data_IF_681236969371
#
_entry.id   IF_681236969371
#
_cell.length_a   1.000
_cell.length_b   1.000
_cell.length_c   1.000
_cell.angle_alpha   90.00
_cell.angle_beta   90.00
_cell.angle_gamma   90.00
#
_symmetry.space_group_name_H-M   'P 1'
#
loop_
_entity.id
_entity.type
_entity.pdbx_description
1 polymer ?
#
# COMPACT_ATOMS: atom_id res chain seq x y z
N UNK A 1 -12.59 -1.47 -23.71
CA UNK A 1 -13.03 -0.72 -22.30
C UNK A 1 -12.22 -1.51 -21.04
N UNK A 2 -12.07 -1.03 -19.77
CA UNK A 2 -11.45 -1.75 -18.36
C UNK A 2 -12.34 -2.98 -18.36
N UNK A 3 -12.24 -4.22 -17.90
CA UNK A 3 -13.23 -4.82 -17.10
C UNK A 3 -13.72 -4.09 -15.80
N UNK A 4 -15.30 -4.43 -16.20
CA UNK A 4 -15.67 -3.98 -14.99
C UNK A 4 -15.76 -5.44 -13.86
N UNK A 5 -16.00 -6.72 -14.45
CA UNK A 5 -16.13 -7.91 -13.40
C UNK A 5 -13.82 -8.32 -13.33
N UNK A 6 -13.93 -9.04 -12.55
CA UNK A 6 -12.61 -9.75 -12.10
C UNK A 6 -12.60 -11.08 -11.37
N UNK A 7 -12.56 -11.84 -11.86
CA UNK A 7 -12.45 -13.48 -11.32
C UNK A 7 -11.10 -13.78 -10.76
N UNK A 8 -11.24 -14.34 -10.30
CA UNK A 8 -9.97 -15.24 -9.26
C UNK A 8 -10.96 -16.44 -8.46
N UNK A 9 -11.30 -17.56 -9.25
CA UNK A 9 -11.94 -19.12 -8.75
C UNK A 9 -12.96 -18.11 -8.17
N UNK A 10 -13.19 -18.25 -6.62
CA UNK A 10 -14.87 -17.87 -6.18
C UNK A 10 -14.35 -16.20 -5.75
N UNK A 11 -13.88 -15.92 -5.85
CA UNK A 11 -13.45 -14.07 -5.58
C UNK A 11 -13.85 -13.66 -6.77
N UNK A 12 -14.94 -12.91 -6.63
CA UNK A 12 -14.92 -11.90 -7.53
C UNK A 12 -15.14 -10.09 -6.87
N UNK A 13 -14.37 -9.32 -8.13
CA UNK A 13 -14.79 -8.17 -8.27
C UNK A 13 -15.17 -7.26 -9.11
N UNK A 14 -16.67 -6.32 -8.24
CA UNK A 14 -17.29 -5.55 -9.69
C UNK A 14 -16.72 -4.39 -8.93
N UNK A 15 -16.24 -3.76 -9.94
CA UNK A 15 -16.12 -2.49 -9.99
C UNK A 15 -17.13 -1.37 -11.28
N UNK A 16 -17.47 -0.50 -10.29
CA UNK A 16 -18.40 0.73 -11.33
C UNK A 16 -18.03 2.17 -11.20
N UNK A 17 -18.68 3.38 -11.53
CA UNK A 17 -18.61 4.61 -11.23
C UNK A 17 -19.32 5.37 -10.25
N UNK A 18 -21.20 4.76 -10.27
CA UNK A 18 -21.32 4.91 -9.16
C UNK A 18 -22.29 4.14 -8.20
N UNK A 19 -22.96 4.51 -7.03
CA UNK A 19 -23.29 3.67 -6.28
C UNK A 19 -24.85 2.88 -7.83
N UNK A 20 -25.79 3.91 -8.52
CA UNK A 20 -26.35 3.02 -8.58
C UNK A 20 -26.23 1.72 -9.60
N UNK A 21 -25.41 1.60 -10.58
CA UNK A 21 -24.30 1.22 -11.52
C UNK A 21 -23.78 0.02 -10.77
N UNK A 22 -23.29 -0.16 -9.52
CA UNK A 22 -22.97 -0.98 -8.70
C UNK A 22 -23.80 -1.84 -8.37
N UNK A 23 -24.75 -1.15 -7.69
CA UNK A 23 -26.24 -2.18 -7.41
C UNK A 23 -27.29 -3.13 -8.57
N UNK A 24 -27.19 -2.13 -9.47
CA UNK A 24 -27.75 -2.90 -11.16
C UNK A 24 -26.63 -3.89 -10.99
N UNK A 25 -25.49 -3.55 -10.95
CA UNK A 25 -24.40 -5.00 -11.72
C UNK A 25 -24.35 -5.88 -10.39
N UNK A 26 -24.36 -5.57 -9.19
CA UNK A 26 -24.68 -6.65 -8.05
C UNK A 26 -25.84 -7.92 -7.88
N UNK A 27 -26.74 -7.14 -8.58
CA UNK A 27 -28.36 -7.79 -8.74
C UNK A 27 -28.60 -8.61 -9.77
N UNK A 28 -27.70 -8.14 -11.29
CA UNK A 28 -27.62 -8.76 -12.09
C UNK A 28 -27.07 -10.05 -12.14
N UNK A 29 -25.82 -9.95 -11.54
CA UNK A 29 -24.83 -10.87 -11.25
C UNK A 29 -25.56 -11.97 -9.96
N UNK A 30 -25.80 -11.38 -9.23
CA UNK A 30 -26.55 -12.11 -7.76
C UNK A 30 -27.49 -13.11 -8.92
N UNK A 31 -28.91 -12.86 -9.38
CA UNK A 31 -29.89 -13.78 -10.17
C UNK A 31 -29.22 -14.66 -10.90
N UNK A 32 -28.33 -13.92 -11.73
CA UNK A 32 -27.57 -15.44 -12.47
C UNK A 32 -26.69 -16.45 -11.78
N UNK A 33 -26.27 -15.64 -10.65
CA UNK A 33 -25.49 -17.28 -9.65
C UNK A 33 -26.22 -17.88 -9.17
N UNK A 34 -27.60 -17.19 -8.69
CA UNK A 34 -28.56 -18.06 -8.22
C UNK A 34 -29.84 -18.76 -8.88
N UNK A 35 -30.26 -18.25 -10.12
CA UNK A 35 -30.24 -18.87 -11.02
C UNK A 35 -29.59 -20.71 -11.42
N UNK A 36 -28.61 -20.17 -11.05
CA UNK A 36 -27.89 -21.57 -11.48
C UNK A 36 -27.34 -22.48 -10.01
N UNK A 37 -28.08 -22.12 -9.09
CA UNK A 37 -27.96 -22.60 -7.93
C UNK A 37 -27.03 -22.39 -6.52
N UNK A 38 -26.24 -21.51 -7.09
CA UNK A 38 -25.10 -20.69 -6.98
C UNK A 38 -25.74 -20.17 -5.58
N UNK A 39 -25.12 -19.42 -4.33
CA UNK A 39 -25.49 -18.64 -3.20
C UNK A 39 -24.51 -17.69 -2.91
N UNK A 40 -24.40 -16.12 -2.81
CA UNK A 40 -23.32 -15.20 -3.07
C UNK A 40 -23.32 -15.47 -1.08
N UNK A 41 -22.01 -15.27 -0.97
CA UNK A 41 -22.14 -14.72 0.81
C UNK A 41 -21.77 -13.63 0.80
N UNK A 42 -23.08 -12.88 1.04
CA UNK A 42 -23.73 -11.13 1.75
C UNK A 42 -22.39 -11.27 2.96
N UNK A 43 -22.11 -11.75 4.09
CA UNK A 43 -21.24 -11.85 4.62
C UNK A 43 -20.19 -11.42 4.56
N UNK A 44 -19.44 -12.29 3.76
CA UNK A 44 -17.26 -11.93 3.39
C UNK A 44 -17.99 -10.82 1.95
N UNK A 45 -18.75 -10.76 1.19
CA UNK A 45 -18.78 -9.55 0.35
C UNK A 45 -19.09 -8.25 0.67
N UNK A 46 -18.05 -7.17 0.44
CA UNK A 46 -17.81 -5.96 0.94
C UNK A 46 -18.16 -5.50 -0.17
N UNK A 47 -18.50 -3.87 0.47
CA UNK A 47 -18.58 -2.57 -0.49
C UNK A 47 -17.15 -1.86 -0.01
N UNK A 48 -16.80 -1.12 -0.93
CA UNK A 48 -15.37 0.12 -0.69
C UNK A 48 -16.06 1.03 -1.43
N UNK A 49 -16.13 2.29 -1.43
CA UNK A 49 -16.08 3.65 -2.35
C UNK A 49 -14.85 3.97 -1.80
N UNK A 50 -14.08 3.76 -3.38
CA UNK A 50 -13.08 4.67 -3.13
C UNK A 50 -12.90 6.22 -3.75
N UNK A 51 -12.47 7.17 -2.91
CA UNK A 51 -12.53 8.84 -2.92
C UNK A 51 -11.08 9.19 -3.59
N UNK A 52 -10.85 9.63 -4.30
CA UNK A 52 -10.09 10.45 -4.77
C UNK A 52 -10.18 11.77 -3.83
N UNK A 53 -9.61 11.67 -2.75
CA UNK A 53 -9.15 12.41 -1.21
C UNK A 53 -8.94 13.74 -2.10
N UNK A 54 -9.50 14.39 -2.44
CA UNK A 54 -9.20 15.67 -2.82
C UNK A 54 -8.01 16.01 -1.53
N UNK A 55 -7.24 16.25 -1.54
CA UNK A 55 -5.73 16.25 -0.97
C UNK A 55 -5.64 17.85 -0.43
N UNK A 56 -6.58 18.15 0.77
CA UNK A 56 -6.60 19.67 1.50
C UNK A 56 -5.16 19.67 1.27
N UNK A 57 -4.80 20.91 0.60
CA UNK A 57 -3.02 20.99 0.91
C UNK A 57 -2.95 21.23 1.81
N UNK A 58 -1.50 20.73 2.27
CA UNK A 58 -0.95 21.51 3.38
C UNK A 58 0.30 21.41 3.24
N UNK A 59 0.77 23.33 2.67
CA UNK A 59 1.62 23.67 2.17
C UNK A 59 2.70 22.73 3.58
N UNK A 60 4.21 22.47 3.00
CA UNK A 60 4.82 21.59 4.24
C UNK A 60 5.15 22.32 5.65
N UNK A 61 4.97 21.27 6.48
CA UNK A 61 4.75 21.67 7.57
C UNK A 61 3.48 22.64 8.27
N UNK A 62 2.92 22.76 7.90
CA UNK A 62 1.13 23.64 8.52
C UNK A 62 0.16 22.97 8.09
N UNK A 63 -0.37 22.45 9.34
CA UNK A 63 -2.08 22.02 9.25
C UNK A 63 -2.83 22.97 8.60
N UNK A 64 -4.16 22.70 8.51
CA UNK A 64 -5.07 23.57 7.92
C UNK A 64 -6.12 24.03 8.93
N UNK A 65 -5.79 25.18 9.45
CA UNK A 65 -6.68 25.77 10.09
C UNK A 65 -8.57 25.59 9.94
N UNK A 66 -9.16 24.94 11.34
CA UNK A 66 -9.87 24.33 11.32
C UNK A 66 -11.20 25.48 10.68
N UNK A 67 -11.28 26.66 10.52
CA UNK A 67 -12.17 27.93 10.51
C UNK A 67 -11.53 28.65 9.13
N UNK A 68 -10.41 28.45 8.79
CA UNK A 68 -10.39 29.42 7.96
C UNK A 68 -9.42 28.63 6.42
N UNK A 69 -9.29 27.15 6.69
CA UNK A 69 -8.40 26.75 6.07
C UNK A 69 -7.47 26.64 5.75
N UNK A 70 -6.57 27.95 5.62
CA UNK A 70 -5.11 28.74 5.51
C UNK A 70 -4.17 27.78 6.65
N UNK A 71 -3.07 27.39 5.95
CA UNK A 71 -2.25 26.94 7.11
C UNK A 71 -1.98 27.17 8.13
N UNK A 72 -1.48 26.59 9.26
CA UNK A 72 -1.48 27.25 10.85
C UNK A 72 -0.02 26.88 10.98
N UNK A 73 0.44 28.12 11.83
CA UNK A 73 1.88 28.17 11.96
C UNK A 73 2.01 27.62 13.60
N UNK A 74 3.54 27.93 14.13
CA UNK A 74 3.77 27.81 15.81
C UNK A 74 2.51 28.53 16.80
N UNK A 75 1.77 29.49 15.97
CA UNK A 75 1.25 30.19 17.08
C UNK A 75 -0.72 29.77 16.87
N UNK A 76 -1.00 28.34 17.32
CA UNK A 76 -1.79 27.35 16.60
C UNK A 76 -2.66 27.12 18.18
N UNK A 77 -3.50 26.76 18.00
CA UNK A 77 -4.12 25.36 19.19
C UNK A 77 -4.95 23.97 18.36
N UNK A 78 -5.05 22.91 19.26
CA UNK A 78 -5.68 22.07 18.77
C UNK A 78 -6.82 21.53 19.72
N UNK A 79 -8.03 21.42 18.79
CA UNK A 79 -9.59 21.19 19.41
C UNK A 79 -9.11 19.83 20.04
N UNK A 80 -9.77 19.65 21.12
CA UNK A 80 -9.78 18.65 21.53
C UNK A 80 -10.83 17.49 21.22
N UNK A 81 -11.98 18.05 20.84
CA UNK A 81 -13.15 17.13 20.09
C UNK A 81 -12.53 16.86 18.21
N UNK A 82 -12.37 17.54 17.55
CA UNK A 82 -12.39 16.92 16.65
C UNK A 82 -10.47 16.61 15.99
N UNK A 83 -9.53 17.30 16.86
CA UNK A 83 -8.53 16.99 16.70
C UNK A 83 -7.60 18.03 15.24
N UNK A 84 -8.59 19.11 14.75
CA UNK A 84 -8.31 19.63 14.11
C UNK A 84 -7.55 21.22 14.68
N UNK A 85 -6.20 21.59 14.16
CA UNK A 85 -5.34 23.02 14.79
C UNK A 85 -6.53 24.38 14.02
N UNK A 86 -6.03 25.04 14.93
CA UNK A 86 -6.76 26.20 14.82
C UNK A 86 -5.78 27.36 14.84
N UNK A 87 -5.60 28.70 14.25
CA UNK A 87 -4.90 29.47 14.34
C UNK A 87 -5.40 30.65 15.20
N UNK A 88 -4.92 30.94 16.54
CA UNK A 88 -5.04 31.92 17.45
C UNK A 88 -5.91 32.82 16.85
N UNK A 89 -5.80 33.62 15.94
CA UNK A 89 -6.49 34.40 15.58
C UNK A 89 -8.28 34.03 15.17
N UNK A 90 -8.03 32.78 14.84
CA UNK A 90 -9.50 32.40 14.72
C UNK A 90 -10.13 31.67 15.74
N UNK A 91 -9.34 31.25 16.92
CA UNK A 91 -10.35 30.68 18.15
C UNK A 91 -10.84 31.47 18.87
N UNK A 92 -10.39 33.12 18.35
CA UNK A 92 -11.22 33.37 19.61
C UNK A 92 -10.34 33.93 20.71
N UNK A 93 -9.27 33.17 21.56
CA UNK A 93 -8.66 33.18 22.43
C UNK A 93 -7.33 34.69 22.75
N UNK A 94 -8.00 35.45 23.25
CA UNK A 94 -7.44 36.90 23.74
C UNK A 94 -6.13 36.34 24.53
N UNK A 95 -4.86 36.59 24.50
CA UNK A 95 -4.26 35.97 25.18
C UNK A 95 -2.83 34.68 24.81
N UNK A 96 -2.01 34.39 25.76
CA UNK A 96 -1.02 33.98 25.20
C UNK A 96 -2.09 32.58 25.15
N UNK A 97 -1.22 31.15 24.03
CA UNK A 97 -1.73 30.05 24.20
C UNK A 97 -0.36 29.14 25.06
N UNK A 98 -1.44 28.39 26.06
CA UNK A 98 -0.60 27.34 26.94
C UNK A 98 -0.54 26.48 26.47
N UNK A 99 0.37 25.43 26.39
CA UNK A 99 0.04 23.94 26.13
C UNK A 99 -0.84 23.12 26.44
N UNK A 100 -1.66 23.12 27.49
CA UNK A 100 -2.39 22.23 28.60
C UNK A 100 -4.06 23.47 28.53
N UNK A 101 -4.26 23.75 27.66
CA UNK A 101 -5.72 24.39 27.26
C UNK A 101 -6.56 23.73 26.69
N UNK A 102 -7.98 23.25 27.25
CA UNK A 102 -8.73 22.48 26.58
C UNK A 102 -9.41 23.36 25.63
N UNK A 103 -9.36 23.35 24.51
CA UNK A 103 -9.90 24.56 23.33
C UNK A 103 -11.28 23.54 22.65
N UNK A 104 -12.10 24.01 22.18
CA UNK A 104 -12.92 23.23 21.25
C UNK A 104 -13.62 24.82 20.61
N UNK A 105 -13.11 23.61 18.71
CA UNK A 105 -12.94 25.25 17.61
C UNK A 105 -14.43 25.15 17.77
N UNK A 106 -14.71 26.62 16.79
CA UNK A 106 -16.06 27.17 16.53
C UNK A 106 -17.32 25.93 16.04
N UNK A 107 -16.67 25.06 15.26
CA UNK A 107 -17.07 24.57 14.03
C UNK A 107 -17.96 22.95 15.24
N UNK A 108 -17.02 22.96 16.50
CA UNK A 108 -17.94 22.26 17.43
C UNK A 108 -18.78 22.58 18.94
N UNK A 109 -18.43 23.84 18.54
CA UNK A 109 -19.36 25.02 19.49
C UNK A 109 -20.63 25.20 18.75
N UNK A 110 -20.78 25.53 17.70
CA UNK A 110 -21.94 25.50 17.26
C UNK A 110 -22.43 23.70 16.85
N UNK A 111 -23.68 23.37 17.18
CA UNK A 111 -24.45 22.77 16.34
C UNK A 111 -24.49 22.72 15.34
N UNK A 112 -23.96 23.46 14.35
CA UNK A 112 -24.20 23.43 13.16
C UNK A 112 -24.16 22.20 12.14
N UNK A 113 -25.21 21.54 12.26
CA UNK A 113 -25.48 20.75 11.19
C UNK A 113 -24.50 20.67 10.42
N UNK A 114 -23.74 19.59 10.13
CA UNK A 114 -22.61 19.67 9.05
C UNK A 114 -23.20 19.45 7.82
N UNK A 115 -23.54 20.62 6.82
CA UNK A 115 -24.14 20.32 5.58
C UNK A 115 -23.26 19.62 4.79
N UNK A 116 -22.72 18.35 4.59
CA UNK A 116 -21.98 17.63 4.13
C UNK A 116 -20.70 16.76 5.11
N UNK A 117 -20.96 16.38 5.59
CA UNK A 117 -20.38 15.15 6.06
C UNK A 117 -21.32 14.56 5.48
N UNK A 118 -21.39 13.32 4.22
CA UNK A 118 -21.98 12.11 4.41
C UNK A 118 -21.76 11.47 4.91
N UNK A 119 -23.25 11.20 5.44
CA UNK A 119 -22.77 9.58 6.27
C UNK A 119 -22.58 8.79 5.76
N UNK A 120 -21.14 8.14 5.75
CA UNK A 120 -20.71 7.03 5.93
C UNK A 120 -21.38 5.99 5.15
N UNK A 121 -21.90 6.07 4.44
CA UNK A 121 -23.17 4.98 4.45
C UNK A 121 -22.69 3.49 5.28
N UNK A 122 -23.43 3.30 5.83
CA UNK A 122 -22.51 1.93 6.49
C UNK A 122 -22.65 0.61 5.77
N UNK A 123 -23.86 0.39 4.90
CA UNK A 123 -24.72 -0.48 4.32
C UNK A 123 -24.86 -0.46 2.87
N UNK A 124 -24.94 -0.68 2.07
CA UNK A 124 -25.66 -1.16 1.00
C UNK A 124 -26.76 -1.78 1.00
N UNK A 125 -27.93 -1.52 1.03
CA UNK A 125 -28.74 -2.07 0.91
C UNK A 125 -30.01 -2.74 -0.60
N UNK A 126 -29.61 -4.23 -1.31
CA UNK A 126 -30.25 -4.69 -2.49
C UNK A 126 -32.29 -4.43 -2.44
N UNK A 127 -32.52 -4.42 -3.50
CA UNK A 127 -34.02 -4.49 -3.32
C UNK A 127 -34.79 -6.08 -2.90
N UNK A 128 -33.93 -7.15 -2.98
CA UNK A 128 -34.41 -8.42 -2.34
C UNK A 128 -33.71 -8.26 -0.60
N UNK A 129 -33.32 -7.34 -0.16
CA UNK A 129 -33.60 -7.11 1.30
C UNK A 129 -31.48 -7.24 1.76
N UNK A 130 -30.81 -7.91 0.64
CA UNK A 130 -29.08 -7.76 1.20
C UNK A 130 -28.70 -6.77 1.53
N UNK A 131 -28.13 -6.97 2.26
CA UNK A 131 -27.16 -6.07 3.30
C UNK A 131 -25.74 -6.20 2.65
N UNK A 132 -25.16 -5.23 2.48
CA UNK A 132 -23.65 -5.28 2.23
C UNK A 132 -22.77 -3.94 2.97
N UNK A 133 -21.95 -4.82 3.83
CA UNK A 133 -20.91 -3.82 4.64
C UNK A 133 -20.42 -2.83 3.78
N UNK A 134 -20.22 -1.09 4.17
CA UNK A 134 -19.16 -0.28 3.36
C UNK A 134 -17.78 -0.38 4.22
N UNK A 135 -16.68 -0.84 3.47
CA UNK A 135 -15.72 -0.65 5.07
C UNK A 135 -14.56 -0.05 3.70
N UNK A 136 -13.61 0.56 4.50
CA UNK A 136 -12.51 1.37 4.24
C UNK A 136 -11.18 0.62 3.66
N UNK A 137 -11.19 -0.65 4.24
CA UNK A 137 -10.16 -1.40 3.93
C UNK A 137 -10.65 -2.95 3.25
N UNK A 138 -10.45 -3.78 3.02
CA UNK A 138 -10.56 -4.64 2.45
C UNK A 138 -9.45 -5.89 2.20
N UNK A 139 -9.37 -6.85 2.53
CA UNK A 139 -8.59 -8.23 2.34
C UNK A 139 -8.65 -8.67 1.56
N UNK A 140 -8.03 -8.71 0.00
CA UNK A 140 -8.48 -9.46 -1.21
C UNK A 140 -7.35 -10.24 -1.79
N UNK A 141 -7.51 -10.91 -2.27
CA UNK A 141 -6.11 -12.44 -2.19
C UNK A 141 -4.84 -12.44 -1.34
N UNK A 142 -5.08 -11.62 -0.18
CA UNK A 142 -4.24 -11.92 0.43
C UNK A 142 -3.69 -10.13 0.80
N UNK A 143 -3.58 -9.41 0.01
CA UNK A 143 -3.80 -8.27 0.10
C UNK A 143 -4.40 -7.11 0.79
N UNK A 144 -4.02 -6.15 1.71
CA UNK A 144 -4.81 -5.33 1.99
C UNK A 144 -5.16 -3.79 1.23
N UNK A 145 -6.62 -4.01 0.37
CA UNK A 145 -6.69 -2.90 0.17
C UNK A 145 -7.28 -1.80 0.79
N UNK A 146 -6.71 -0.64 0.45
CA UNK A 146 -7.33 0.81 1.51
C UNK A 146 -8.15 1.66 0.68
N UNK A 147 -9.26 2.26 0.69
CA UNK A 147 -10.27 3.41 -0.24
C UNK A 147 -9.33 4.44 -0.30
N UNK A 148 -8.57 4.46 0.78
CA UNK A 148 -8.13 6.09 0.05
C UNK A 148 -6.71 5.79 -0.69
N UNK A 149 -6.47 4.33 -1.15
CA UNK A 149 -4.98 3.40 -2.13
C UNK A 149 -4.07 3.60 -1.43
N UNK A 150 -2.73 3.59 -2.37
CA UNK A 150 -1.01 3.65 -1.39
C UNK A 150 -0.83 1.97 -0.95
N UNK A 151 0.30 1.95 -0.66
CA UNK A 151 0.90 0.42 0.55
C UNK A 151 1.14 0.39 1.74
N UNK A 152 0.78 1.70 2.66
CA UNK A 152 0.50 2.09 3.63
C UNK A 152 -0.08 0.21 4.35
N UNK A 153 -1.30 -0.04 4.42
CA UNK A 153 -2.45 -0.95 5.01
C UNK A 153 -1.57 -2.17 4.74
N UNK A 154 -1.25 -2.48 3.83
CA UNK A 154 -0.60 -3.47 3.15
C UNK A 154 1.12 -3.47 3.53
N UNK A 155 1.31 -2.79 3.56
CA UNK A 155 2.90 -2.80 4.53
C UNK A 155 2.97 -3.48 5.79
N UNK A 156 1.51 -2.84 6.31
CA UNK A 156 1.56 -2.75 7.91
C UNK A 156 0.86 -4.53 8.04
N UNK A 157 0.21 -4.71 7.39
CA UNK A 157 -0.46 -6.24 7.98
C UNK A 157 0.43 -7.33 7.60
N UNK A 158 1.14 -7.35 6.26
CA UNK A 158 2.42 -8.51 6.14
C UNK A 158 3.59 -8.18 6.97
N UNK A 159 3.82 -6.71 7.47
CA UNK A 159 5.32 -7.12 8.58
C UNK A 159 4.25 -8.03 9.66
N UNK A 160 3.19 -7.59 10.19
CA UNK A 160 2.43 -8.11 11.07
C UNK A 160 2.35 -9.93 10.88
N UNK A 161 2.43 -10.08 9.78
CA UNK A 161 1.98 -11.57 9.44
C UNK A 161 3.57 -12.20 9.74
N UNK A 162 4.46 -11.71 8.71
CA UNK A 162 5.99 -11.99 9.08
C UNK A 162 6.28 -11.97 10.49
N UNK A 163 6.22 -11.20 11.61
CA UNK A 163 6.15 -11.42 13.07
C UNK A 163 5.49 -12.60 13.15
N UNK A 164 4.23 -13.22 12.86
CA UNK A 164 3.76 -13.92 13.19
C UNK A 164 4.40 -15.18 13.03
N UNK A 165 4.89 -15.21 11.80
CA UNK A 165 5.39 -16.31 11.31
C UNK A 165 7.01 -16.78 11.74
N UNK A 166 7.72 -15.39 12.17
CA UNK A 166 8.62 -15.89 12.86
C UNK A 166 8.64 -15.88 13.85
N UNK A 167 7.70 -16.08 14.70
CA UNK A 167 7.41 -16.02 16.25
C UNK A 167 7.27 -18.04 15.85
N UNK A 168 6.18 -18.48 14.94
CA UNK A 168 6.33 -20.00 14.94
C UNK A 168 7.82 -20.56 15.13
N UNK A 169 8.63 -19.98 14.10
CA UNK A 169 9.97 -20.18 13.97
C UNK A 169 10.88 -20.45 15.15
N UNK A 170 10.64 -19.52 16.00
CA UNK A 170 11.45 -19.35 17.32
C UNK A 170 12.08 -20.61 17.88
N UNK A 171 11.29 -21.32 17.82
CA UNK A 171 12.08 -22.74 18.52
C UNK A 171 13.21 -23.27 17.93
N UNK A 172 12.99 -23.49 16.34
CA UNK A 172 14.01 -24.16 15.58
C UNK A 172 15.07 -22.68 15.84
N UNK A 173 14.77 -21.36 14.88
CA UNK A 173 16.09 -20.28 15.12
C UNK A 173 16.31 -20.00 16.70
N UNK A 174 16.34 -19.89 17.59
CA UNK A 174 16.54 -19.56 18.57
C UNK A 174 18.06 -21.46 19.13
N UNK A 175 18.17 -22.30 17.94
CA UNK A 175 18.51 -23.72 18.61
C UNK A 175 20.10 -23.39 18.35
N UNK A 176 21.42 -23.30 19.03
CA UNK A 176 22.86 -23.15 18.90
C UNK A 176 23.28 -23.89 17.99
N UNK A 177 22.70 -25.63 17.96
CA UNK A 177 23.32 -26.11 16.88
C UNK A 177 23.26 -25.93 15.36
N UNK A 178 21.74 -24.92 15.02
CA UNK A 178 21.97 -24.74 13.52
C UNK A 178 22.29 -23.57 13.20
N UNK A 179 23.12 -23.83 12.10
CA UNK A 179 23.94 -23.09 11.30
C UNK A 179 23.44 -21.39 10.68
N UNK A 180 23.77 -20.44 10.82
CA UNK A 180 23.19 -18.64 10.52
C UNK A 180 22.70 -18.84 8.70
N UNK A 181 23.39 -19.96 8.05
CA UNK A 181 22.67 -19.97 6.53
C UNK A 181 21.94 -20.81 6.50
N UNK A 182 21.50 -21.79 7.43
CA UNK A 182 20.64 -22.45 7.51
C UNK A 182 19.22 -21.51 8.37
N UNK A 183 19.27 -20.66 8.75
CA UNK A 183 18.64 -20.02 9.57
C UNK A 183 18.22 -18.73 9.24
N UNK A 184 19.01 -18.38 8.05
CA UNK A 184 18.90 -17.25 6.64
C UNK A 184 17.88 -17.91 6.03
N UNK A 185 18.26 -19.59 5.51
CA UNK A 185 17.79 -20.17 4.57
C UNK A 185 15.67 -20.13 5.01
N UNK A 186 15.43 -20.31 5.67
CA UNK A 186 14.23 -20.49 6.37
C UNK A 186 13.34 -19.65 6.39
N UNK A 187 14.31 -18.21 7.11
CA UNK A 187 13.92 -16.69 6.91
C UNK A 187 13.70 -16.48 5.85
N UNK A 188 14.15 -16.54 4.50
CA UNK A 188 13.79 -16.18 3.12
C UNK A 188 12.87 -16.71 3.02
N UNK A 189 12.47 -18.23 2.97
CA UNK A 189 11.39 -19.19 2.44
C UNK A 189 10.16 -18.86 3.36
N UNK A 190 10.20 -18.67 4.59
CA UNK A 190 8.87 -18.72 5.31
C UNK A 190 8.58 -17.24 5.68
N UNK A 191 9.83 -16.63 6.45
CA UNK A 191 9.10 -15.19 6.62
C UNK A 191 9.09 -13.83 5.69
N UNK A 192 10.97 -14.01 4.84
CA UNK A 192 10.84 -12.98 4.19
C UNK A 192 9.99 -12.71 2.42
N UNK A 193 9.65 -14.38 2.26
CA UNK A 193 8.41 -14.04 1.33
C UNK A 193 7.27 -13.73 2.20
N UNK A 194 6.26 -14.12 2.95
CA UNK A 194 5.36 -13.43 4.11
C UNK A 194 5.50 -12.09 3.83
N UNK A 195 5.97 -11.15 4.39
CA UNK A 195 7.04 -9.60 3.93
C UNK A 195 6.44 -9.75 2.67
N UNK A 196 7.04 -9.53 1.70
CA UNK A 196 6.64 -9.17 0.47
C UNK A 196 5.99 -10.09 -0.51
N UNK A 197 4.95 -10.28 0.03
CA UNK A 197 3.59 -10.85 -0.90
C UNK A 197 3.16 -9.46 -1.37
N UNK A 198 2.62 -9.81 -2.76
CA UNK A 198 2.19 -8.55 -3.31
C UNK A 198 3.00 -7.30 -3.53
N UNK A 199 4.06 -7.15 -2.90
CA UNK A 199 4.99 -6.10 -3.09
C UNK A 199 5.16 -5.59 -4.53
N UNK A 200 5.33 -6.24 -5.09
CA UNK A 200 5.54 -6.03 -6.80
C UNK A 200 4.38 -4.81 -7.53
N UNK A 201 3.01 -4.76 -6.69
CA UNK A 201 2.17 -4.00 -6.62
C UNK A 201 2.18 -2.45 -6.50
N UNK A 202 2.84 -2.40 -5.08
CA UNK A 202 2.90 -1.27 -3.80
C UNK A 202 3.61 -0.03 -4.56
N UNK A 203 2.77 1.10 -4.65
CA UNK A 203 3.32 2.39 -4.88
C UNK A 203 4.44 2.78 -3.31
N UNK A 204 5.20 1.82 -3.34
CA UNK A 204 6.17 2.49 -1.62
C UNK A 204 6.75 3.57 -1.76
N UNK A 205 6.21 4.16 -0.86
CA UNK A 205 6.78 5.41 0.24
C UNK A 205 7.57 5.18 1.16
N UNK A 206 8.72 6.08 1.07
CA UNK A 206 10.39 5.87 1.91
C UNK A 206 9.62 5.79 3.69
N UNK A 207 8.54 5.42 4.09
CA UNK A 207 8.00 5.38 5.23
C UNK A 207 7.60 3.53 5.55
N UNK A 208 6.98 3.26 4.00
CA UNK A 208 7.16 2.11 3.45
C UNK A 208 8.83 1.38 3.98
N UNK A 209 9.04 1.63 2.78
CA UNK A 209 11.10 1.04 3.07
C UNK A 209 11.31 1.01 4.01
N UNK A 210 10.88 2.19 5.08
CA UNK A 210 12.16 1.83 6.74
C UNK A 210 11.08 1.25 6.99
N UNK A 211 9.87 0.73 7.20
CA UNK A 211 9.05 -0.07 7.89
C UNK A 211 9.87 -1.39 7.80
N UNK A 212 9.74 -2.08 6.09
CA UNK A 212 10.01 -3.07 6.37
C UNK A 212 11.59 -3.42 6.55
N UNK A 213 12.48 -2.87 6.46
CA UNK A 213 13.41 -2.51 6.63
C UNK A 213 13.77 -2.79 8.03
N UNK A 214 13.22 -2.04 8.79
CA UNK A 214 13.41 -1.79 10.29
C UNK A 214 13.23 -3.18 11.11
N UNK A 215 11.66 -3.87 10.62
CA UNK A 215 11.62 -5.15 11.20
C UNK A 215 12.37 -6.12 10.42
N UNK A 216 12.87 -6.19 9.46
CA UNK A 216 14.13 -7.10 8.78
C UNK A 216 15.07 -7.50 10.11
N UNK A 217 15.90 -6.24 10.00
CA UNK A 217 17.07 -5.78 11.62
C UNK A 217 16.16 -6.30 12.13
N UNK A 218 15.18 -6.06 12.91
CA UNK A 218 15.07 -6.71 14.22
C UNK A 218 15.20 -8.28 14.45
N UNK A 219 14.69 -8.83 12.96
CA UNK A 219 14.35 -10.42 13.12
C UNK A 219 16.01 -10.81 12.83
N UNK A 220 16.82 -9.97 11.90
CA UNK A 220 17.96 -10.32 11.85
C UNK A 220 18.89 -10.23 12.32
N UNK A 221 18.96 -9.51 13.73
CA UNK A 221 19.85 -9.23 14.93
C UNK A 221 19.50 -10.39 16.04
N UNK A 222 17.83 -10.53 16.27
CA UNK A 222 17.68 -11.61 17.05
C UNK A 222 18.05 -13.34 16.43
N UNK A 223 17.97 -13.51 15.19
CA UNK A 223 18.72 -14.58 14.81
C UNK A 223 20.21 -15.05 14.73
N UNK A 224 21.05 -13.92 14.95
CA UNK A 224 22.47 -13.80 14.86
C UNK A 224 22.86 -13.54 16.49
N UNK A 225 21.66 -13.09 17.48
CA UNK A 225 22.25 -13.18 18.41
C UNK A 225 22.86 -11.77 18.86
N UNK A 226 22.78 -10.58 18.67
CA UNK A 226 23.24 -9.58 18.55
C UNK A 226 22.18 -8.46 18.81
N UNK A 227 22.85 -7.60 19.49
CA UNK A 227 21.94 -6.24 20.51
C UNK A 227 22.07 -5.05 19.27
N UNK A 228 21.04 -4.09 19.49
CA UNK A 228 21.88 -2.67 18.76
C UNK A 228 22.96 -2.29 19.40
N UNK A 229 23.55 -2.10 20.92
CA UNK A 229 24.63 -2.23 21.30
C UNK A 229 25.74 -2.43 20.53
N UNK A 230 25.49 -3.89 20.12
CA UNK A 230 26.84 -4.09 19.93
C UNK A 230 27.56 -3.60 17.69
N UNK A 231 26.61 -2.57 17.56
CA UNK A 231 26.67 -1.73 16.13
C UNK A 231 27.25 -2.80 15.39
N UNK A 232 26.65 -3.76 14.65
CA UNK A 232 27.03 -4.76 13.86
C UNK A 232 25.91 -3.88 12.60
N UNK A 233 26.28 -4.19 11.57
CA UNK A 233 25.52 -3.58 10.40
C UNK A 233 24.54 -4.53 9.70
N UNK A 234 23.19 -3.80 9.28
CA UNK A 234 22.69 -4.83 8.42
C UNK A 234 23.27 -5.83 7.64
N UNK A 235 24.13 -4.71 6.28
CA UNK A 235 24.56 -5.55 5.66
C UNK A 235 25.89 -7.04 5.82
N UNK A 236 26.35 -6.74 6.95
CA UNK A 236 27.17 -7.56 7.91
C UNK A 236 26.16 -8.82 8.40
N UNK A 237 24.85 -8.64 9.03
CA UNK A 237 23.92 -9.85 9.77
C UNK A 237 23.58 -10.35 8.16
N UNK A 238 23.28 -9.57 6.99
CA UNK A 238 22.73 -10.16 5.92
C UNK A 238 23.77 -11.37 5.45
N UNK A 239 24.81 -11.27 5.07
CA UNK A 239 26.31 -11.86 4.48
C UNK A 239 26.40 -12.96 5.82
N UNK A 240 26.57 -12.79 7.16
CA UNK A 240 26.52 -14.13 7.99
C UNK A 240 25.17 -14.94 7.54
N UNK A 241 23.94 -14.25 7.95
CA UNK A 241 22.49 -15.07 7.12
C UNK A 241 22.85 -15.80 6.01
N UNK A 242 23.42 -15.15 4.57
CA UNK A 242 23.62 -15.47 3.69
C UNK A 242 21.98 -15.06 3.02
N UNK A 243 21.35 -13.83 2.99
CA UNK A 243 20.06 -13.51 2.77
C UNK A 243 20.51 -12.15 1.90
N UNK A 244 19.47 -12.28 1.27
CA UNK A 244 19.41 -10.58 0.34
C UNK A 244 18.45 -9.39 1.13
N UNK A 245 18.52 -8.68 1.24
CA UNK A 245 17.55 -7.22 1.81
C UNK A 245 16.67 -7.20 1.33
N UNK A 246 15.37 -7.06 2.47
CA UNK A 246 13.79 -7.23 1.79
C UNK A 246 13.79 -5.82 0.90
N UNK A 247 14.22 -4.92 1.00
CA UNK A 247 14.23 -4.18 -0.49
C UNK A 247 14.60 -4.20 -1.49
N UNK A 248 15.57 -4.61 -1.93
CA UNK A 248 16.36 -5.56 -3.18
C UNK A 248 15.55 -6.85 -3.39
N UNK A 249 14.85 -7.50 -2.87
CA UNK A 249 13.67 -8.61 -2.83
C UNK A 249 12.78 -7.98 -3.73
N UNK A 250 12.27 -7.05 -2.82
CA UNK A 250 10.74 -5.87 -3.43
C UNK A 250 10.52 -5.15 -4.75
N UNK A 251 12.26 -4.90 -4.72
CA UNK A 251 12.37 -3.81 -5.86
C UNK A 251 12.84 -5.16 -7.38
N UNK A 252 13.09 -6.07 -7.33
CA UNK A 252 13.53 -7.37 -7.69
C UNK A 252 12.39 -7.99 -8.11
N UNK A 253 11.49 -8.28 -7.73
CA UNK A 253 10.01 -8.21 -7.72
C UNK A 253 9.15 -7.51 -8.40
N UNK A 254 9.04 -6.38 -8.27
CA UNK A 254 8.21 -5.18 -9.05
C UNK A 254 8.75 -4.83 -10.42
N UNK A 255 10.40 -5.46 -10.66
CA UNK A 255 10.74 -5.26 -11.74
C UNK A 255 10.52 -6.92 -12.89
N UNK A 256 10.64 -7.53 -12.02
CA UNK A 256 10.15 -9.08 -12.76
C UNK A 256 8.78 -8.97 -13.46
N UNK A 257 7.89 -7.89 -12.61
CA UNK A 257 6.42 -7.87 -12.44
C UNK A 257 6.18 -6.67 -13.79
N UNK A 258 6.56 -5.55 -13.81
CA UNK A 258 7.11 -4.77 -14.63
C UNK A 258 7.26 -4.95 -16.36
N UNK A 259 8.64 -5.91 -16.69
CA UNK A 259 9.05 -6.67 -17.35
C UNK A 259 7.85 -7.69 -18.29
N UNK A 260 6.83 -8.21 -16.85
CA UNK A 260 5.74 -8.82 -17.49
C UNK A 260 4.60 -8.17 -17.95
N UNK A 261 4.47 -7.20 -17.78
CA UNK A 261 3.72 -6.46 -18.24
C UNK A 261 3.86 -5.71 -19.45
N UNK A 262 5.01 -5.32 -19.49
CA UNK A 262 5.54 -4.82 -20.96
C UNK A 262 5.46 -5.14 -21.96
N UNK A 263 5.43 -6.98 -21.49
CA UNK A 263 5.63 -7.80 -23.09
C UNK A 263 4.25 -8.20 -23.25
N UNK A 264 2.94 -7.75 -22.38
CA UNK A 264 2.00 -8.12 -22.84
C UNK A 264 1.06 -7.55 -24.28
N UNK A 265 -0.02 -8.31 -24.69
CA UNK A 265 -0.72 -7.54 -25.68
C UNK A 265 -0.92 -6.46 -25.44
N UNK A 266 -0.73 -5.27 -26.41
CA UNK A 266 -1.63 -3.99 -26.19
C UNK A 266 -3.13 -4.13 -25.83
N UNK A 267 -3.76 -4.96 -26.43
CA UNK A 267 -5.00 -5.25 -26.42
C UNK A 267 -5.87 -6.08 -25.30
N UNK A 268 -4.69 -6.52 -24.48
CA UNK A 268 -4.31 -6.83 -22.77
C UNK A 268 -4.91 -5.86 -22.00
N UNK A 269 -6.16 -6.47 -21.08
CA UNK A 269 -6.54 -5.37 -20.20
C UNK A 269 -5.80 -5.15 -18.89
N UNK A 270 -4.79 -5.76 -18.50
CA UNK A 270 -3.46 -5.42 -17.54
C UNK A 270 -2.84 -4.28 -18.77
N UNK A 271 -2.15 -4.17 -20.01
CA UNK A 271 -1.83 -2.80 -20.21
C UNK A 271 -2.42 -1.90 -20.30
N UNK A 272 -3.81 -2.06 -20.71
CA UNK A 272 -4.73 -0.74 -20.64
C UNK A 272 -4.83 -0.41 -18.85
N UNK A 273 -4.73 -1.42 -18.12
CA UNK A 273 -4.84 -0.83 -17.19
C UNK A 273 -3.49 0.08 -16.61
N UNK A 274 -2.91 -0.19 -17.12
CA UNK A 274 -1.13 0.54 -17.26
C UNK A 274 -1.16 1.61 -17.33
N UNK A 275 -1.71 1.88 -18.32
CA UNK A 275 -1.79 2.75 -19.50
C UNK A 275 -2.44 3.95 -19.17
N UNK A 276 -3.89 3.70 -18.19
CA UNK A 276 -5.23 4.45 -17.96
C UNK A 276 -4.98 5.52 -17.28
N UNK A 277 -5.05 6.79 -17.79
CA UNK A 277 -5.36 7.83 -17.55
C UNK A 277 -6.30 8.51 -16.70
N UNK A 278 -6.85 8.37 -14.94
CA UNK A 278 -8.04 8.56 -14.74
C UNK A 278 -8.39 10.11 -14.49
N UNK A 279 -9.44 10.18 -15.10
CA UNK A 279 -10.34 11.51 -15.05
C UNK A 279 -10.47 12.38 -13.66
N UNK A 280 -10.11 13.55 -13.42
CA UNK A 280 -10.10 14.32 -12.06
C UNK A 280 -8.87 15.43 -11.75
N UNK A 281 -9.49 16.28 -10.85
CA UNK A 281 -8.98 17.48 -10.53
C UNK A 281 -7.75 17.02 -9.43
N UNK A 282 -6.57 17.02 -10.26
CA UNK A 282 -5.35 16.42 -8.92
C UNK A 282 -5.37 17.89 -7.90
N UNK A 283 -5.38 16.96 -6.89
CA UNK A 283 -5.42 18.20 -5.69
C UNK A 283 -4.23 19.21 -5.46
N UNK A 284 -4.85 20.05 -5.23
CA UNK A 284 -3.46 21.06 -4.97
C UNK A 284 -2.25 20.48 -3.63
N UNK A 285 -1.17 20.28 -4.32
CA UNK A 285 0.05 19.63 -3.24
C UNK A 285 0.95 18.53 -3.93
N UNK A 286 2.01 18.14 -3.41
CA UNK A 286 2.57 16.71 -4.13
C UNK A 286 1.80 15.48 -4.35
N UNK A 287 1.66 15.09 -5.70
CA UNK A 287 0.82 14.11 -5.92
C UNK A 287 1.43 12.90 -5.32
N UNK A 288 0.54 12.25 -4.79
CA UNK A 288 0.81 10.45 -4.31
C UNK A 288 1.71 9.94 -5.19
N UNK A 289 2.90 9.14 -4.60
CA UNK A 289 4.03 8.59 -5.46
C UNK A 289 3.18 7.36 -6.16
N UNK A 290 3.33 6.97 -7.24
CA UNK A 290 2.42 6.20 -8.39
C UNK A 290 3.41 4.77 -8.28
N UNK A 291 2.89 3.79 -8.75
CA UNK A 291 3.70 2.38 -8.80
C UNK A 291 4.63 2.32 -10.16
N UNK A 292 4.57 3.77 -11.69
CA UNK A 292 5.19 3.99 -12.16
C UNK A 292 6.45 4.73 -11.98
N UNK A 293 6.28 5.47 -10.63
CA UNK A 293 7.45 6.18 -10.45
C UNK A 293 8.23 5.35 -9.50
N UNK A 294 7.97 4.36 -8.43
CA UNK A 294 8.45 3.23 -8.31
C UNK A 294 9.52 2.67 -8.81
N UNK A 295 9.01 2.32 -9.96
CA UNK A 295 9.66 1.27 -11.47
C UNK A 295 10.58 1.83 -11.56
N UNK A 296 10.18 3.60 -12.42
CA UNK A 296 11.49 4.61 -13.01
C UNK A 296 12.53 4.60 -11.86
N UNK A 297 12.18 4.49 -10.62
CA UNK A 297 13.50 4.79 -9.82
C UNK A 297 14.01 3.60 -9.42
N UNK A 298 13.40 2.23 -9.61
CA UNK A 298 14.05 1.16 -9.54
C UNK A 298 14.88 0.96 -10.47
N UNK A 299 14.60 1.46 -12.05
CA UNK A 299 15.41 1.25 -13.57
C UNK A 299 16.28 2.22 -13.33
N UNK A 300 16.40 3.25 -12.87
CA UNK A 300 17.16 4.42 -12.85
C UNK A 300 18.75 3.57 -12.46
N UNK A 301 17.89 3.45 -10.82
CA UNK A 301 19.37 2.60 -9.85
C UNK A 301 20.35 1.32 -10.65
N UNK A 302 19.31 0.78 -11.40
CA UNK A 302 19.82 -0.46 -12.46
C UNK A 302 20.83 -0.06 -13.81
N UNK A 303 20.38 1.52 -14.27
CA UNK A 303 20.99 1.89 -15.38
C UNK A 303 20.06 1.10 -16.49
N UNK A 304 19.17 0.67 -16.49
CA UNK A 304 17.99 -0.03 -17.20
C UNK A 304 17.17 1.31 -18.29
N UNK A 305 16.98 1.10 -19.07
CA UNK A 305 15.66 1.79 -19.93
C UNK A 305 14.85 0.66 -20.65
N UNK A 306 13.80 1.42 -20.78
CA UNK A 306 12.52 0.41 -21.14
C UNK A 306 12.09 -0.51 -21.67
N UNK A 307 12.71 -0.51 -23.23
CA UNK A 307 12.78 -1.39 -24.47
C UNK A 307 13.88 -2.53 -23.87
N UNK A 308 14.81 -2.37 -22.90
CA UNK A 308 15.25 -3.83 -22.44
C UNK A 308 14.30 -4.95 -22.26
N UNK A 309 13.19 -4.69 -21.49
CA UNK A 309 12.19 -5.01 -20.94
C UNK A 309 11.38 -5.82 -21.93
N UNK A 310 11.33 -5.88 -23.47
CA UNK A 310 11.37 -6.73 -24.59
C UNK A 310 11.91 -8.23 -24.38
N UNK A 311 13.13 -8.00 -24.64
CA UNK A 311 13.75 -9.21 -24.19
C UNK A 311 13.65 -9.77 -23.19
N UNK A 312 13.52 -10.84 -22.24
CA UNK A 312 13.08 -11.98 -21.22
C UNK A 312 14.42 -12.44 -20.93
N UNK A 313 14.93 -12.68 -21.29
CA UNK A 313 16.47 -13.41 -21.33
C UNK A 313 17.14 -12.12 -20.75
N UNK A 314 17.40 -11.20 -21.56
CA UNK A 314 18.19 -9.97 -21.21
C UNK A 314 17.84 -9.46 -19.63
N UNK A 315 16.10 -8.88 -19.43
CA UNK A 315 15.49 -8.58 -18.30
C UNK A 315 15.65 -9.31 -17.33
N UNK A 316 15.96 -11.03 -17.28
CA UNK A 316 15.82 -11.35 -16.03
C UNK A 316 17.39 -11.10 -15.64
N UNK A 317 18.62 -11.50 -16.56
CA UNK A 317 19.61 -11.87 -16.33
C UNK A 317 20.22 -9.98 -15.62
N UNK A 318 19.63 -9.37 -15.88
CA UNK A 318 20.03 -7.43 -15.50
C UNK A 318 19.34 -7.95 -14.01
N UNK A 319 18.03 -8.23 -14.09
CA UNK A 319 17.10 -7.81 -12.54
C UNK A 319 18.19 -9.01 -11.42
N UNK A 320 18.31 -10.16 -12.19
CA UNK A 320 19.56 -10.86 -10.87
C UNK A 320 20.51 -10.38 -10.69
N UNK A 321 21.04 -9.34 -11.10
CA UNK A 321 22.73 -9.28 -11.00
C UNK A 321 23.59 -9.75 -11.99
N UNK A 322 23.45 -10.94 -12.94
CA UNK A 322 24.37 -11.11 -14.14
C UNK A 322 24.21 -10.15 -14.95
N UNK A 323 25.15 -8.89 -14.58
CA UNK A 323 25.22 -8.37 -16.46
C UNK A 323 25.79 -9.27 -17.40
N UNK A 324 25.39 -9.39 -18.22
CA UNK A 324 26.70 -9.41 -19.36
C UNK A 324 27.85 -8.49 -19.26
N UNK A 325 28.86 -8.74 -18.82
CA UNK A 325 30.11 -8.40 -19.57
C UNK A 325 30.41 -8.03 -21.07
N UNK A 326 30.52 -6.23 -21.26
CA UNK A 326 30.79 -5.77 -22.58
C UNK A 326 30.81 -7.03 -23.85
N UNK A 327 32.01 -7.68 -23.62
CA UNK A 327 32.54 -8.57 -24.31
C UNK A 327 31.29 -10.17 -24.96
N UNK A 328 30.10 -9.86 -24.46
CA UNK A 328 29.30 -11.25 -24.84
C UNK A 328 28.15 -10.19 -26.26
N UNK A 329 28.37 -9.08 -26.32
CA UNK A 329 27.84 -7.91 -27.33
C UNK A 329 27.76 -8.40 -28.46
N UNK A 330 29.23 -7.85 -28.61
CA UNK A 330 29.79 -7.76 -29.42
C UNK A 330 29.87 -9.16 -30.81
N UNK A 331 29.56 -10.28 -30.34
CA UNK A 331 29.53 -11.95 -30.70
C UNK A 331 28.38 -12.10 -31.41
N UNK A 332 27.25 -10.99 -31.69
CA UNK A 332 25.76 -11.17 -32.50
C UNK A 332 25.54 -10.33 -33.12
N UNK A 333 26.40 -10.07 -33.69
CA UNK A 333 26.47 -8.79 -35.41
C UNK A 333 26.30 -9.63 -36.54
#
# INVERSE_FOLDING_TARGET
>A
GLPWELFYADDLVIIATSKRELMERIQAWKEGMESKGLRVNVNKTKVMKCFAEACVKVESGKYPCSVCGTGVGSNSILCVECGKWTHRKCSGIKGILRENMNYTCTRCRMDVEVIGEEEVEKEIVLEDGSKFECVSKFCYLGDMLSAAGGSVEASIVRTRCAWKQFRNLIPFLGKRGVSLKLKGKLYRSCVQSVMVYASETWPMKVEDDQRLERNENAMLRWMCGVTIKDRVSSNELRGRLNIEGVLEVVKRSRLRWFGHVERKDKDDWVSACRDLDVDGVRGRGRPMKTWRECVNTDMKSLGLVSGVAQDRVAWRNIILGNRPTHASMEKRT
#
